data_IF_201303007873
#
_entry.id   IF_201303007873
#
_cell.length_a   1.000
_cell.length_b   1.000
_cell.length_c   1.000
_cell.angle_alpha   90.00
_cell.angle_beta   90.00
_cell.angle_gamma   90.00
#
_symmetry.space_group_name_H-M   'P 1'
#
loop_
_entity.id
_entity.type
_entity.pdbx_description
1 polymer ?
#
# COMPACT_ATOMS: atom_id res chain seq x y z
N UNK A 1 -6.92 18.23 11.27
CA UNK A 1 -7.48 19.86 12.32
C UNK A 1 -8.12 20.22 11.29
N UNK A 2 -7.88 20.51 10.06
CA UNK A 2 -8.40 21.60 8.99
C UNK A 2 -9.84 21.44 8.83
N UNK A 3 -10.54 20.01 9.22
CA UNK A 3 -12.02 20.01 8.82
C UNK A 3 -12.81 20.15 10.11
N UNK A 4 -12.21 20.24 10.93
CA UNK A 4 -13.38 21.14 12.31
C UNK A 4 -13.41 22.35 12.41
N UNK A 5 -12.68 23.16 12.09
CA UNK A 5 -12.37 24.87 11.80
C UNK A 5 -13.29 25.16 10.66
N UNK A 6 -14.00 24.32 9.97
CA UNK A 6 -14.84 24.82 8.63
C UNK A 6 -16.22 24.19 8.84
N UNK A 7 -16.33 23.27 9.69
CA UNK A 7 -17.82 22.87 10.39
C UNK A 7 -18.12 24.17 11.76
N UNK A 8 -17.02 24.53 12.56
CA UNK A 8 -17.05 25.25 13.39
C UNK A 8 -17.70 26.21 12.43
N UNK A 9 -17.02 27.20 12.21
CA UNK A 9 -17.16 28.37 11.34
C UNK A 9 -18.74 28.43 10.54
N UNK A 10 -19.57 27.15 10.05
CA UNK A 10 -20.32 26.81 9.16
C UNK A 10 -21.43 27.28 10.54
N UNK A 11 -21.28 26.39 11.64
CA UNK A 11 -22.03 26.38 12.94
C UNK A 11 -21.99 27.25 13.12
N UNK A 12 -20.90 28.47 14.07
CA UNK A 12 -21.31 29.80 14.21
C UNK A 12 -22.12 30.67 13.54
N UNK A 13 -22.03 30.81 11.97
CA UNK A 13 -22.72 31.39 10.88
C UNK A 13 -23.96 30.90 11.04
N UNK A 14 -24.31 29.65 11.17
CA UNK A 14 -26.05 29.24 11.07
C UNK A 14 -26.76 29.57 12.15
N UNK A 15 -25.86 29.80 13.23
CA UNK A 15 -26.48 30.63 14.95
C UNK A 15 -26.52 31.69 14.92
N UNK A 16 -26.00 32.43 14.14
CA UNK A 16 -26.13 33.70 14.18
C UNK A 16 -27.83 34.13 13.43
N UNK A 17 -27.63 33.21 11.95
CA UNK A 17 -28.71 33.39 11.27
C UNK A 17 -30.28 32.93 12.08
N UNK A 18 -29.60 32.08 12.47
CA UNK A 18 -30.90 31.22 13.39
C UNK A 18 -31.84 32.38 14.68
N UNK A 19 -30.28 32.82 15.40
CA UNK A 19 -31.32 33.48 16.36
C UNK A 19 -31.52 34.60 15.65
N UNK A 20 -30.79 35.47 14.68
CA UNK A 20 -31.82 36.72 13.80
C UNK A 20 -33.49 36.21 13.33
N UNK A 21 -33.66 34.79 12.75
CA UNK A 21 -34.90 34.48 12.09
C UNK A 21 -35.55 34.02 13.91
N UNK A 22 -35.32 33.89 14.78
CA UNK A 22 -35.69 33.94 15.89
C UNK A 22 -36.64 34.72 16.66
N UNK A 23 -36.26 36.09 16.21
CA UNK A 23 -36.72 37.32 16.46
C UNK A 23 -37.65 37.90 15.07
N UNK A 24 -37.65 36.86 14.54
CA UNK A 24 -39.27 37.25 13.05
C UNK A 24 -40.49 36.51 13.96
N UNK A 25 -41.75 37.21 13.11
CA UNK A 25 -42.87 36.36 13.47
C UNK A 25 -42.66 35.26 13.61
N UNK A 26 -43.82 34.53 14.31
CA UNK A 26 -44.10 32.91 14.71
C UNK A 26 -44.21 32.12 13.32
N UNK A 27 -45.36 32.70 12.48
CA UNK A 27 -44.70 31.78 10.84
C UNK A 27 -43.97 31.71 9.91
N UNK A 28 -43.24 33.04 9.78
CA UNK A 28 -41.99 32.44 9.08
C UNK A 28 -40.58 31.48 10.33
N UNK A 29 -41.25 31.75 11.43
CA UNK A 29 -40.23 30.80 12.41
C UNK A 29 -40.79 29.31 11.90
N UNK A 30 -42.05 28.99 11.90
CA UNK A 30 -42.84 27.50 11.68
C UNK A 30 -41.84 27.22 10.40
N UNK A 31 -42.19 28.51 9.27
CA UNK A 31 -41.39 27.72 7.76
C UNK A 31 -39.90 27.73 7.96
N UNK A 32 -39.41 28.34 8.97
CA UNK A 32 -37.89 28.14 8.71
C UNK A 32 -37.21 27.08 9.24
N UNK A 33 -37.82 26.38 10.42
CA UNK A 33 -37.82 25.22 10.82
C UNK A 33 -38.55 24.24 10.34
N UNK A 34 -39.32 24.22 9.25
CA UNK A 34 -40.03 22.91 8.38
C UNK A 34 -38.73 23.14 7.20
N UNK A 35 -38.56 23.74 6.99
CA UNK A 35 -37.12 23.88 5.89
C UNK A 35 -35.90 23.37 6.47
N UNK A 36 -35.46 23.00 7.30
CA UNK A 36 -34.60 23.34 8.42
C UNK A 36 -34.74 22.00 8.79
N UNK A 37 -35.63 20.91 8.78
CA UNK A 37 -36.01 19.72 8.89
C UNK A 37 -35.66 18.86 7.68
N UNK A 38 -36.31 19.36 6.76
CA UNK A 38 -36.38 19.01 5.03
C UNK A 38 -34.98 19.38 4.81
N UNK A 39 -34.16 20.08 5.22
CA UNK A 39 -32.66 19.66 4.83
C UNK A 39 -31.89 18.91 5.63
N UNK A 40 -31.75 18.79 6.88
CA UNK A 40 -31.35 17.86 7.32
C UNK A 40 -31.98 16.16 7.17
N UNK A 41 -32.81 16.05 6.98
CA UNK A 41 -33.42 14.83 6.34
C UNK A 41 -32.70 14.54 4.48
N UNK A 42 -32.23 15.75 3.75
CA UNK A 42 -31.72 15.44 2.79
C UNK A 42 -30.04 15.79 2.76
N UNK A 43 -29.52 15.41 3.68
CA UNK A 43 -28.11 15.33 4.07
C UNK A 43 -28.08 13.80 4.69
N UNK A 44 -27.07 13.20 4.65
CA UNK A 44 -26.31 11.73 4.85
C UNK A 44 -25.70 12.50 6.63
N UNK A 45 -27.02 12.41 7.25
CA UNK A 45 -26.43 12.77 8.92
C UNK A 45 -25.61 11.14 9.07
N UNK A 46 -25.17 10.98 9.38
CA UNK A 46 -24.34 9.65 10.57
C UNK A 46 -24.75 9.57 11.96
N UNK A 47 -25.41 9.10 12.77
CA UNK A 47 -25.11 9.49 14.38
C UNK A 47 -23.96 9.22 14.84
N UNK A 48 -23.58 10.07 15.63
CA UNK A 48 -22.40 9.89 16.56
C UNK A 48 -22.32 8.58 16.92
N UNK A 49 -23.18 7.60 17.63
CA UNK A 49 -22.48 6.19 18.43
C UNK A 49 -22.14 5.24 16.53
N UNK A 50 -23.26 5.55 15.56
CA UNK A 50 -22.69 4.69 14.25
C UNK A 50 -21.57 4.98 13.72
N UNK A 51 -20.78 6.00 13.87
CA UNK A 51 -19.42 6.54 13.59
C UNK A 51 -17.79 5.86 14.81
N UNK A 52 -19.02 6.03 15.88
CA UNK A 52 -17.88 5.72 16.90
C UNK A 52 -17.71 3.68 16.54
N UNK A 53 -19.42 3.03 16.42
CA UNK A 53 -18.98 1.59 16.05
C UNK A 53 -18.13 1.40 14.42
N UNK A 54 -18.10 2.55 13.65
CA UNK A 54 -17.32 2.09 12.71
C UNK A 54 -15.75 2.47 12.74
N UNK A 55 -15.38 3.07 13.89
CA UNK A 55 -14.24 3.63 14.42
C UNK A 55 -13.62 1.72 14.70
N UNK A 56 -14.45 1.74 16.17
CA UNK A 56 -14.06 0.70 16.80
C UNK A 56 -13.43 -0.73 15.97
N UNK A 57 -14.28 -0.83 14.67
CA UNK A 57 -14.53 -1.85 13.28
C UNK A 57 -13.10 -1.53 12.92
N UNK A 58 -12.70 -0.47 12.47
CA UNK A 58 -11.50 0.08 11.68
C UNK A 58 -10.58 -0.41 12.75
N UNK A 59 -10.57 0.00 14.03
CA UNK A 59 -9.23 -0.34 14.89
C UNK A 59 -9.19 -2.13 14.87
N UNK A 60 -10.12 -2.73 15.09
CA UNK A 60 -10.09 -3.73 15.25
C UNK A 60 -9.57 -4.41 13.83
N UNK A 61 -10.28 -4.40 12.77
CA UNK A 61 -9.24 -4.87 11.73
C UNK A 61 -8.21 -4.33 11.44
N UNK A 62 -7.83 -2.87 11.25
CA UNK A 62 -6.32 -2.50 11.41
C UNK A 62 -5.10 -3.69 12.58
N UNK A 63 -5.65 -3.85 13.70
CA UNK A 63 -5.13 -4.75 14.83
C UNK A 63 -4.73 -6.37 14.40
N UNK A 64 -6.14 -6.94 13.53
CA UNK A 64 -6.12 -8.07 12.91
C UNK A 64 -5.11 -8.09 11.55
N UNK A 65 -5.17 -6.70 10.79
CA UNK A 65 -4.13 -6.82 9.42
C UNK A 65 -2.51 -7.06 10.28
N UNK A 66 -2.20 -5.84 11.33
CA UNK A 66 -0.95 -6.09 11.81
C UNK A 66 -0.23 -7.34 12.50
N UNK A 67 -1.62 -8.31 12.84
CA UNK A 67 -1.15 -9.87 13.42
C UNK A 67 -1.27 -10.69 12.63
N UNK A 68 -1.60 -10.28 10.71
CA UNK A 68 -1.75 -11.21 9.87
C UNK A 68 0.14 -10.95 9.01
N UNK A 69 0.32 -9.77 8.93
CA UNK A 69 1.59 -9.05 8.50
C UNK A 69 2.73 -9.70 9.28
N UNK A 70 2.48 -9.68 10.63
CA UNK A 70 3.27 -10.68 11.40
C UNK A 70 3.30 -12.19 11.22
N UNK A 71 2.24 -12.99 10.85
CA UNK A 71 2.54 -14.18 10.96
C UNK A 71 3.11 -14.85 9.46
N UNK A 72 2.73 -14.07 8.66
CA UNK A 72 3.12 -14.35 7.39
C UNK A 72 4.88 -13.65 7.11
N UNK A 73 5.67 -13.17 7.87
CA UNK A 73 7.01 -12.53 8.03
C UNK A 73 7.22 -13.84 8.44
N UNK A 74 6.46 -14.50 9.69
CA UNK A 74 7.24 -15.54 10.43
C UNK A 74 7.15 -16.94 9.62
N UNK A 75 6.12 -17.37 8.39
CA UNK A 75 6.20 -18.11 8.15
C UNK A 75 7.28 -17.98 6.83
N UNK A 76 7.22 -16.88 6.21
CA UNK A 76 8.19 -16.47 5.44
C UNK A 76 9.94 -16.79 5.53
N UNK A 77 10.01 -16.47 6.69
CA UNK A 77 11.59 -16.55 7.67
C UNK A 77 11.84 -18.05 7.93
N UNK A 78 10.64 -18.86 8.48
CA UNK A 78 10.55 -19.97 8.17
C UNK A 78 11.01 -20.78 7.04
N UNK A 79 10.20 -20.91 5.80
CA UNK A 79 10.17 -21.06 4.51
C UNK A 79 12.22 -20.67 4.30
N UNK A 80 12.29 -19.46 4.27
CA UNK A 80 14.20 -19.37 4.11
C UNK A 80 14.90 -20.14 4.62
N UNK A 81 14.76 -20.63 6.17
CA UNK A 81 15.05 -21.46 6.82
C UNK A 81 15.28 -22.78 6.44
N UNK A 82 14.47 -23.48 6.11
CA UNK A 82 14.05 -24.91 5.89
C UNK A 82 15.02 -24.82 3.91
N UNK A 83 14.36 -23.45 3.35
CA UNK A 83 15.36 -23.73 2.16
C UNK A 83 17.28 -24.07 2.21
N UNK A 84 17.36 -22.69 3.01
CA UNK A 84 18.95 -22.40 3.56
C UNK A 84 19.58 -23.81 4.75
N UNK A 85 18.77 -24.64 5.06
CA UNK A 85 19.12 -25.80 5.67
C UNK A 85 19.08 -26.62 5.00
N UNK A 86 18.59 -27.25 3.70
CA UNK A 86 18.22 -27.93 2.73
C UNK A 86 19.75 -27.61 1.59
N UNK A 87 19.56 -26.24 1.71
CA UNK A 87 21.58 -26.08 0.84
C UNK A 87 22.33 -26.80 1.33
N UNK A 88 22.42 -26.11 2.69
CA UNK A 88 23.59 -26.47 3.89
C UNK A 88 23.85 -27.86 4.30
N UNK A 89 22.34 -29.20 3.80
CA UNK A 89 22.54 -30.58 4.09
C UNK A 89 23.12 -31.15 2.62
N UNK A 90 23.64 -30.51 1.61
CA UNK A 90 24.08 -30.80 0.51
C UNK A 90 25.94 -30.50 0.00
N UNK A 91 26.00 -29.52 1.32
CA UNK A 91 27.18 -29.08 1.22
C UNK A 91 28.28 -30.07 2.26
N UNK A 92 27.67 -30.90 2.94
CA UNK A 92 28.22 -31.54 4.43
C UNK A 92 28.15 -32.79 3.84
N UNK A 93 28.31 -33.19 2.84
CA UNK A 93 28.53 -34.47 2.43
C UNK A 93 30.33 -34.38 2.16
N UNK A 94 31.11 -33.85 2.85
CA UNK A 94 32.58 -33.77 3.01
C UNK A 94 33.62 -35.36 3.02
N UNK A 95 34.65 -35.61 2.09
CA UNK A 95 34.86 -36.78 1.82
C UNK A 95 35.92 -37.45 2.89
N UNK A 96 36.24 -39.20 2.30
CA UNK A 96 37.78 -39.19 2.82
C UNK A 96 38.05 -40.02 1.69
N UNK A 97 39.11 -39.88 1.08
CA UNK A 97 40.48 -40.58 1.01
C UNK A 97 41.12 -40.58 0.09
N UNK A 98 42.28 -39.71 0.32
CA UNK A 98 43.53 -39.75 -0.32
C UNK A 98 44.35 -41.39 -0.10
N UNK A 99 44.22 -41.24 -1.71
CA UNK A 99 45.66 -42.56 -1.80
C UNK A 99 46.34 -42.54 -3.23
N UNK A 100 47.08 -41.88 -3.42
CA UNK A 100 48.15 -42.15 -4.00
C UNK A 100 48.74 -42.19 -5.61
N UNK A 101 48.84 -41.49 -6.51
CA UNK A 101 50.06 -41.79 -7.07
C UNK A 101 49.77 -42.32 -8.49
N UNK A 102 50.80 -41.88 -8.94
CA UNK A 102 50.95 -42.07 -10.62
C UNK A 102 51.08 -40.87 -11.73
N UNK A 103 52.51 -40.56 -12.33
CA UNK A 103 53.23 -39.48 -13.22
C UNK A 103 53.00 -40.05 -14.66
N UNK A 104 52.54 -39.59 -15.31
CA UNK A 104 52.87 -39.73 -16.86
C UNK A 104 51.69 -39.00 -17.73
N UNK A 105 51.87 -38.74 -19.29
CA UNK A 105 52.32 -37.86 -19.29
C UNK A 105 52.12 -37.03 -20.69
N UNK A 106 53.35 -35.87 -21.06
CA UNK A 106 53.32 -34.76 -22.41
C UNK A 106 52.23 -35.36 -23.65
N UNK A 107 52.19 -34.08 -24.16
CA UNK A 107 51.89 -33.80 -25.36
C UNK A 107 50.87 -33.65 -26.04
N UNK A 108 50.44 -33.32 -27.18
CA UNK A 108 50.32 -31.41 -28.15
C UNK A 108 49.93 -30.96 -28.56
N UNK A 109 49.26 -29.50 -29.08
CA UNK A 109 49.23 -29.28 -30.10
C UNK A 109 47.82 -29.50 -31.01
N UNK A 110 46.81 -28.72 -31.49
CA UNK A 110 46.07 -28.69 -32.38
C UNK A 110 44.88 -27.66 -32.39
N UNK A 111 44.61 -26.48 -32.47
CA UNK A 111 44.58 -25.91 -33.94
C UNK A 111 42.93 -25.77 -34.16
N UNK A 112 42.50 -24.47 -34.25
CA UNK A 112 41.77 -23.86 -35.46
C UNK A 112 40.02 -24.25 -35.14
N UNK A 113 39.50 -23.24 -35.01
CA UNK A 113 38.31 -23.40 -35.00
C UNK A 113 37.15 -21.70 -34.91
N UNK A 114 37.53 -20.70 -35.38
CA UNK A 114 36.63 -19.75 -36.00
C UNK A 114 34.78 -19.94 -35.74
N UNK A 115 34.23 -19.57 -35.10
CA UNK A 115 33.02 -18.97 -35.14
C UNK A 115 32.64 -17.65 -34.54
N UNK A 116 33.10 -16.35 -35.15
CA UNK A 116 31.76 -14.95 -35.17
C UNK A 116 30.45 -15.36 -35.16
N UNK A 117 30.03 -14.77 -34.20
CA UNK A 117 28.82 -14.59 -34.09
C UNK A 117 28.28 -12.95 -33.94
N UNK A 118 28.14 -12.07 -34.19
CA UNK A 118 27.30 -10.63 -33.71
C UNK A 118 26.10 -10.65 -33.45
N UNK A 119 25.57 -9.98 -32.89
CA UNK A 119 24.06 -9.45 -33.08
C UNK A 119 23.88 -8.29 -31.45
N UNK A 120 23.57 -6.75 -32.82
CA UNK A 120 23.46 -5.86 -32.34
C UNK A 120 22.11 -5.52 -32.20
N UNK A 121 21.68 -4.70 -31.46
CA UNK A 121 20.08 -4.18 -30.78
C UNK A 121 19.13 -4.82 -29.75
N UNK A 122 18.44 -4.06 -28.96
CA UNK A 122 18.10 -2.76 -29.42
C UNK A 122 18.07 -2.20 -27.58
N UNK A 123 18.39 -0.98 -27.47
CA UNK A 123 18.10 0.14 -26.32
C UNK A 123 16.28 0.43 -26.03
N UNK A 124 15.81 -0.31 -25.93
CA UNK A 124 14.17 0.05 -26.00
C UNK A 124 14.11 1.17 -24.70
N UNK A 125 14.14 2.30 -25.75
CA UNK A 125 13.44 3.32 -24.49
C UNK A 125 12.67 4.18 -25.75
N UNK A 126 11.63 3.72 -25.87
CA UNK A 126 10.27 4.97 -26.09
C UNK A 126 9.52 4.72 -24.99
N UNK A 127 9.23 5.58 -23.97
CA UNK A 127 8.21 6.26 -23.90
C UNK A 127 8.00 7.70 -24.12
N UNK A 128 7.38 7.62 -25.09
CA UNK A 128 6.90 8.87 -25.38
C UNK A 128 5.54 9.80 -24.81
N UNK A 129 5.18 9.98 -23.85
CA UNK A 129 4.12 10.67 -23.72
C UNK A 129 4.47 12.42 -23.48
N UNK A 130 4.11 13.20 -24.23
CA UNK A 130 4.32 14.63 -24.25
C UNK A 130 3.16 15.26 -23.63
N UNK A 131 3.58 16.76 -24.13
CA UNK A 131 2.55 17.80 -23.73
C UNK A 131 2.52 18.66 -22.60
N UNK A 132 3.21 19.57 -22.51
CA UNK A 132 2.88 21.34 -21.91
C UNK A 132 3.47 21.83 -22.53
N UNK A 133 2.80 22.56 -23.60
CA UNK A 133 3.00 23.82 -24.55
C UNK A 133 3.46 25.36 -22.81
N UNK A 134 4.37 25.84 -23.37
CA UNK A 134 4.59 27.57 -23.47
C UNK A 134 5.64 27.88 -24.61
N UNK A 135 4.76 29.30 -24.65
CA UNK A 135 5.45 30.58 -25.41
C UNK A 135 5.41 30.48 -26.76
#
# INVERSE_FOLDING_TARGET
MAGSDRISRLAQQLGERLQDASHAPEEIQRSVHNVMRGAFDRMELVSREDFDILMDVLQRTRARVEALEKQVAALETALDQEATSALAAADSVAPPAQASGGVSEISESGESGEKDNPRKGAADNDDETGGAEKQ
#
